data_IF_403328244063
#
_entry.id   IF_403328244063
#
_cell.length_a   1.000
_cell.length_b   1.000
_cell.length_c   1.000
_cell.angle_alpha   90.00
_cell.angle_beta   90.00
_cell.angle_gamma   90.00
#
_symmetry.space_group_name_H-M   'P 1'
#
loop_
_entity.id
_entity.type
_entity.pdbx_description
1 polymer ?
#
# COMPACT_ATOMS: atom_id res chain seq x y z
N UNK A 1 11.24 24.15 -7.80
CA UNK A 1 10.88 23.42 -6.64
C UNK A 1 10.35 24.53 -5.67
N UNK A 2 9.49 24.26 -4.98
CA UNK A 2 8.31 24.93 -3.78
C UNK A 2 9.20 24.49 -2.69
N UNK A 3 9.77 25.74 -2.09
CA UNK A 3 10.05 25.49 -0.11
C UNK A 3 8.37 24.91 0.44
N UNK A 4 8.73 23.97 0.83
CA UNK A 4 7.89 23.34 2.01
C UNK A 4 6.92 24.44 2.63
N UNK A 5 7.75 25.18 3.28
CA UNK A 5 7.00 26.32 3.79
C UNK A 5 6.49 27.24 3.12
N UNK A 6 6.51 26.95 2.16
CA UNK A 6 5.39 28.24 0.97
C UNK A 6 4.00 27.60 0.44
N UNK A 7 3.83 26.33 0.68
CA UNK A 7 2.77 25.26 0.51
C UNK A 7 1.13 25.94 1.25
N UNK A 8 0.27 25.66 0.57
CA UNK A 8 -0.41 25.69 1.24
C UNK A 8 -0.73 24.68 2.02
N UNK A 9 -1.54 25.04 3.21
CA UNK A 9 -2.05 23.61 4.46
C UNK A 9 -3.72 23.73 4.34
N UNK A 10 -4.32 22.03 4.90
CA UNK A 10 -3.26 21.28 5.05
C UNK A 10 -3.12 20.94 3.26
N UNK A 11 -1.84 20.37 3.56
CA UNK A 11 -1.54 19.31 2.34
C UNK A 11 -0.48 18.25 2.07
N UNK A 12 -0.75 17.16 1.57
CA UNK A 12 0.37 16.09 1.08
C UNK A 12 1.00 16.67 0.09
N UNK A 13 2.84 15.98 0.92
CA UNK A 13 3.80 16.40 -0.08
C UNK A 13 4.53 14.88 -0.31
N UNK A 14 4.94 14.56 -1.99
CA UNK A 14 5.62 13.46 -2.34
C UNK A 14 6.97 13.82 -2.45
N UNK A 15 7.63 13.05 -1.82
CA UNK A 15 9.36 13.42 -2.23
C UNK A 15 9.93 12.56 -3.09
N UNK A 16 9.88 12.41 -3.91
CA UNK A 16 10.15 11.82 -5.58
C UNK A 16 11.62 11.47 -5.45
N UNK A 17 12.36 11.95 -4.62
CA UNK A 17 13.48 11.45 -4.13
C UNK A 17 13.62 10.05 -3.47
N UNK A 18 12.63 10.05 -2.24
CA UNK A 18 12.51 9.17 -1.62
C UNK A 18 11.45 8.11 -2.35
N UNK A 19 10.95 8.29 -3.06
CA UNK A 19 10.19 7.66 -3.91
C UNK A 19 10.67 6.89 -5.13
N UNK A 20 11.94 7.68 -5.45
CA UNK A 20 12.61 6.54 -6.59
C UNK A 20 13.66 5.95 -5.93
N UNK A 21 13.76 5.80 -4.65
CA UNK A 21 14.78 4.99 -4.11
C UNK A 21 14.17 3.83 -3.70
N UNK A 22 13.13 4.09 -3.11
CA UNK A 22 11.92 2.54 -3.01
C UNK A 22 12.05 1.98 -4.19
N UNK A 23 11.57 2.76 -5.11
CA UNK A 23 11.40 2.29 -6.76
C UNK A 23 12.67 0.98 -7.36
N UNK A 24 13.74 1.71 -7.39
CA UNK A 24 15.40 1.21 -7.65
C UNK A 24 15.23 -0.31 -6.83
N UNK A 25 14.85 -0.26 -5.23
CA UNK A 25 15.24 -1.35 -4.63
C UNK A 25 14.13 -1.99 -5.32
N UNK A 26 13.26 -1.91 -5.59
CA UNK A 26 11.64 -2.95 -6.05
C UNK A 26 12.35 -3.33 -7.72
N UNK A 27 12.90 -2.50 -7.93
CA UNK A 27 13.22 -3.19 -9.49
C UNK A 27 14.87 -3.96 -9.10
N UNK A 28 15.41 -3.95 -8.77
CA UNK A 28 16.40 -4.59 -8.36
C UNK A 28 15.61 -6.18 -8.18
N UNK A 29 15.06 -6.33 -7.74
CA UNK A 29 14.36 -7.22 -7.02
C UNK A 29 14.18 -8.23 -8.42
N UNK A 30 13.15 -7.30 -9.57
CA UNK A 30 12.54 -8.01 -10.19
C UNK A 30 13.86 -8.24 -11.60
N UNK A 31 15.11 -7.40 -11.35
CA UNK A 31 16.11 -7.76 -12.27
C UNK A 31 16.97 -8.76 -11.62
N UNK A 32 16.93 -9.19 -10.67
CA UNK A 32 17.58 -10.77 -10.01
C UNK A 32 16.32 -11.80 -9.83
N UNK A 33 15.32 -11.94 -10.19
CA UNK A 33 14.57 -12.24 -10.21
C UNK A 33 13.41 -13.17 -11.35
N UNK A 34 13.30 -12.03 -12.29
CA UNK A 34 12.52 -11.83 -13.40
C UNK A 34 11.10 -12.34 -12.67
N UNK A 35 10.71 -11.87 -11.26
CA UNK A 35 9.41 -11.43 -10.87
C UNK A 35 8.91 -10.17 -11.40
N UNK A 36 7.51 -9.98 -11.66
CA UNK A 36 7.11 -8.64 -11.90
C UNK A 36 6.29 -8.03 -10.86
N UNK A 37 6.31 -6.58 -10.43
CA UNK A 37 5.70 -6.10 -9.23
C UNK A 37 4.87 -5.38 -9.86
N UNK A 38 3.56 -5.04 -9.09
CA UNK A 38 2.15 -4.53 -9.30
C UNK A 38 2.41 -3.45 -8.38
N UNK A 39 2.14 -2.55 -8.56
CA UNK A 39 1.99 -0.84 -7.26
C UNK A 39 0.45 -1.37 -6.92
N UNK A 40 -0.02 -1.67 -5.76
CA UNK A 40 -1.55 -1.98 -5.44
C UNK A 40 -1.54 0.04 -5.22
N UNK A 41 -2.68 -0.09 -6.19
CA UNK A 41 -2.82 1.37 -5.91
C UNK A 41 -4.19 1.80 -4.92
N UNK A 42 -5.03 0.22 -4.44
CA UNK A 42 -5.38 1.02 -3.19
C UNK A 42 -4.34 1.65 -1.77
N UNK A 43 -3.57 1.36 -2.00
CA UNK A 43 -2.62 1.90 -0.89
C UNK A 43 -2.26 3.11 -1.33
N UNK A 44 -1.57 3.34 -2.92
CA UNK A 44 -0.60 4.41 -3.29
C UNK A 44 -1.53 4.88 -4.79
N UNK A 45 -2.20 5.50 -4.31
CA UNK A 45 -3.19 6.54 -5.79
C UNK A 45 -2.46 8.16 -6.42
N UNK A 46 -1.97 7.96 -5.96
CA UNK A 46 -0.88 9.07 -6.58
C UNK A 46 -0.71 9.61 -7.81
N UNK A 47 -1.50 9.72 -8.81
CA UNK A 47 -1.62 9.13 -10.55
C UNK A 47 -0.33 9.98 -11.17
N UNK A 48 -0.24 10.98 -10.84
CA UNK A 48 0.88 11.64 -11.30
C UNK A 48 2.25 11.41 -10.69
N UNK A 49 2.29 9.93 -10.23
CA UNK A 49 3.90 9.77 -10.10
C UNK A 49 4.04 8.35 -10.87
N UNK A 50 3.02 8.09 -11.22
CA UNK A 50 2.79 6.93 -12.41
C UNK A 50 4.10 6.99 -13.04
N UNK A 51 4.08 7.98 -14.15
CA UNK A 51 4.74 8.16 -15.26
C UNK A 51 6.45 7.39 -14.82
N UNK A 52 6.54 8.24 -13.46
CA UNK A 52 7.92 7.92 -12.64
C UNK A 52 8.09 6.31 -11.96
N UNK A 53 6.88 6.01 -11.48
CA UNK A 53 7.08 4.71 -10.91
C UNK A 53 6.89 3.39 -12.06
N UNK A 54 6.66 3.88 -13.20
CA UNK A 54 6.41 2.83 -14.43
C UNK A 54 7.63 2.64 -14.81
N UNK A 55 9.03 3.09 -14.71
CA UNK A 55 10.10 2.95 -15.69
C UNK A 55 11.09 2.05 -14.42
N UNK A 56 9.99 1.84 -13.54
CA UNK A 56 11.07 0.55 -12.47
C UNK A 56 9.97 -0.46 -12.15
N UNK A 57 8.75 -0.43 -12.14
CA UNK A 57 8.33 -1.34 -11.74
C UNK A 57 7.33 -2.16 -13.16
N UNK A 58 6.93 -3.26 -13.20
CA UNK A 58 5.83 -3.84 -14.30
C UNK A 58 4.42 -3.00 -14.51
N UNK A 59 3.95 -2.80 -13.34
CA UNK A 59 2.18 -2.19 -13.80
C UNK A 59 1.87 -2.09 -12.11
N UNK A 60 0.47 -2.06 -12.36
CA UNK A 60 -0.45 -2.03 -11.46
C UNK A 60 -1.31 -3.40 -10.87
N UNK A 61 -1.79 -2.94 -9.99
CA UNK A 61 -2.87 -4.23 -9.33
C UNK A 61 -4.40 -3.17 -9.20
N UNK A 62 -5.19 -3.51 -9.27
CA UNK A 62 -6.64 -3.16 -9.03
C UNK A 62 -7.57 -3.69 -7.95
N UNK A 63 -8.42 -2.88 -7.39
CA UNK A 63 -9.71 -3.59 -6.38
C UNK A 63 -10.83 -3.63 -7.29
N UNK A 64 -10.69 -2.55 -8.06
CA UNK A 64 -12.00 -2.66 -9.02
C UNK A 64 -11.89 -1.98 -10.46
N UNK A 65 -13.01 -1.78 -10.83
CA UNK A 65 -13.09 -1.00 -12.26
C UNK A 65 -12.68 0.29 -12.20
N UNK A 66 -12.51 1.02 -11.42
CA UNK A 66 -11.94 2.35 -11.63
C UNK A 66 -10.90 2.45 -11.39
N UNK A 67 -10.16 1.86 -10.64
CA UNK A 67 -8.48 1.45 -10.44
C UNK A 67 -7.96 1.02 -11.51
N UNK A 68 -8.81 0.51 -12.08
CA UNK A 68 -8.20 -0.29 -13.34
C UNK A 68 -8.10 0.30 -14.21
N UNK A 69 -9.28 1.46 -14.87
CA UNK A 69 -8.98 2.46 -15.79
C UNK A 69 -8.05 3.34 -15.47
N UNK A 70 -7.42 3.70 -14.00
CA UNK A 70 -6.45 4.61 -13.67
C UNK A 70 -5.33 4.18 -13.94
N UNK A 71 -5.37 2.83 -13.81
CA UNK A 71 -3.86 1.97 -14.15
C UNK A 71 -3.46 1.82 -15.81
N UNK A 72 -4.44 1.50 -16.07
CA UNK A 72 -4.47 1.58 -17.83
C UNK A 72 -4.18 2.59 -18.42
N UNK A 73 -4.65 3.71 -18.28
CA UNK A 73 -4.84 4.84 -18.49
C UNK A 73 -3.58 5.72 -18.20
N UNK A 74 -3.23 5.79 -16.72
CA UNK A 74 -1.91 7.05 -16.46
C UNK A 74 -0.74 6.16 -16.22
N UNK A 75 -0.46 4.87 -15.88
CA UNK A 75 0.67 4.23 -16.50
C UNK A 75 0.65 3.44 -17.36
N UNK A 76 -0.37 2.80 -18.14
CA UNK A 76 0.15 2.16 -18.99
C UNK A 76 0.29 0.36 -19.35
N UNK A 77 0.76 0.10 -18.28
CA UNK A 77 1.91 -1.15 -18.23
C UNK A 77 0.58 -2.53 -17.80
N UNK A 78 1.31 -3.53 -17.26
CA UNK A 78 0.33 -5.00 -17.15
C UNK A 78 -0.31 -4.05 -15.98
N UNK A 79 -1.64 -4.83 -16.57
CA UNK A 79 -2.52 -3.96 -15.02
C UNK A 79 -3.67 -5.25 -14.93
N UNK A 80 -3.67 -5.30 -13.44
CA UNK A 80 -4.18 -6.53 -12.87
C UNK A 80 -5.90 -6.03 -11.98
N UNK A 81 -6.68 -6.81 -11.84
CA UNK A 81 -7.66 -6.73 -11.44
C UNK A 81 -8.27 -7.68 -10.12
N UNK A 82 -8.28 -7.58 -9.12
CA UNK A 82 -9.32 -8.21 -7.98
C UNK A 82 -9.94 -8.20 -7.15
N UNK A 83 -11.29 -8.43 -7.43
CA UNK A 83 -12.33 -8.16 -6.66
C UNK A 83 -12.96 -9.46 -5.86
N UNK A 84 -13.09 -9.23 -4.28
CA UNK A 84 -14.31 -10.67 -3.77
C UNK A 84 -15.41 -10.94 -5.14
N UNK A 85 -16.59 -9.75 -5.30
CA UNK A 85 -16.77 -10.23 -6.28
C UNK A 85 -17.31 -8.90 -7.09
N UNK A 86 -17.80 -9.26 -8.41
CA UNK A 86 -17.70 -8.47 -9.57
C UNK A 86 -18.97 -8.19 -10.02
N UNK A 87 -19.67 -6.70 -10.65
CA UNK A 87 -20.50 -6.47 -10.66
C UNK A 87 -20.47 -7.03 -12.68
N UNK A 88 -21.70 -7.64 -12.47
CA UNK A 88 -21.86 -7.83 -14.00
C UNK A 88 -21.34 -7.17 -15.15
N UNK A 89 -21.79 -6.16 -15.13
CA UNK A 89 -21.81 -4.59 -15.81
C UNK A 89 -20.44 -4.30 -16.19
N UNK A 90 -19.00 -4.34 -15.34
CA UNK A 90 -18.42 -3.79 -15.34
C UNK A 90 -17.11 -5.12 -15.69
N UNK A 91 -17.83 -6.36 -15.82
CA UNK A 91 -17.24 -7.24 -16.86
C UNK A 91 -16.11 -6.99 -18.29
N UNK A 92 -17.21 -6.65 -19.15
CA UNK A 92 -16.63 -6.68 -20.35
C UNK A 92 -15.42 -5.37 -20.58
N UNK A 93 -15.62 -4.40 -20.03
CA UNK A 93 -14.77 -3.28 -19.67
C UNK A 93 -13.37 -3.88 -19.21
N UNK A 94 -13.44 -4.47 -17.46
CA UNK A 94 -12.09 -5.22 -17.21
C UNK A 94 -11.79 -6.45 -17.98
N UNK A 95 -12.38 -7.22 -19.04
CA UNK A 95 -11.69 -7.83 -20.11
C UNK A 95 -11.10 -7.24 -21.03
N UNK A 96 -11.24 -6.33 -21.07
CA UNK A 96 -10.35 -5.39 -22.31
C UNK A 96 -9.36 -4.57 -21.83
N UNK A 97 -9.41 -4.15 -20.79
CA UNK A 97 -8.31 -2.98 -20.07
C UNK A 97 -7.52 -3.56 -19.09
N UNK A 98 -7.55 -5.00 -18.43
CA UNK A 98 -6.91 -5.40 -17.82
C UNK A 98 -6.02 -7.22 -18.61
N UNK A 99 -5.01 -7.04 -17.99
CA UNK A 99 -4.31 -8.15 -18.30
C UNK A 99 -4.33 -9.59 -17.50
N UNK A 100 -4.73 -9.79 -15.99
CA UNK A 100 -4.82 -10.32 -15.87
C UNK A 100 -6.42 -10.13 -14.93
N UNK A 101 -7.49 -11.15 -14.93
CA UNK A 101 -8.99 -11.06 -13.95
C UNK A 101 -8.55 -12.70 -12.72
N UNK A 102 -8.50 -12.00 -11.35
CA UNK A 102 -8.59 -12.93 -10.32
C UNK A 102 -10.17 -12.77 -10.01
N UNK A 103 -9.93 -14.15 -9.82
CA UNK A 103 -11.55 -14.30 -9.15
C UNK A 103 -11.50 -14.95 -7.90
N UNK A 104 -12.54 -14.82 -6.93
CA UNK A 104 -12.58 -15.36 -5.48
C UNK A 104 -13.01 -16.45 -5.40
N UNK A 105 -13.18 -17.08 -6.46
CA UNK A 105 -14.10 -18.43 -6.59
C UNK A 105 -14.57 -19.15 -8.46
N UNK A 106 -14.48 -20.76 -8.22
CA UNK A 106 -14.77 -21.70 -8.93
C UNK A 106 -16.02 -21.05 -9.89
N UNK A 107 -17.12 -20.65 -9.44
CA UNK A 107 -18.18 -19.87 -9.52
C UNK A 107 -18.24 -18.71 -10.36
N UNK A 108 -17.52 -17.83 -9.87
CA UNK A 108 -17.34 -16.52 -10.76
C UNK A 108 -16.27 -16.79 -11.75
N UNK A 109 -15.54 -17.68 -11.79
CA UNK A 109 -14.23 -17.69 -12.58
C UNK A 109 -15.30 -18.59 -14.15
N UNK A 110 -16.03 -19.62 -13.35
CA UNK A 110 -17.22 -19.90 -14.70
C UNK A 110 -18.30 -19.46 -15.28
N UNK A 111 -18.69 -18.21 -14.34
CA UNK A 111 -19.64 -17.34 -14.53
C UNK A 111 -18.97 -16.44 -15.95
N UNK A 112 -17.79 -15.74 -15.54
CA UNK A 112 -17.35 -14.68 -16.62
C UNK A 112 -16.62 -15.25 -17.45
N UNK A 113 -15.92 -16.51 -17.13
CA UNK A 113 -14.94 -17.21 -18.55
C UNK A 113 -15.49 -16.85 -19.99
N UNK A 114 -16.80 -16.93 -20.18
CA UNK A 114 -17.41 -16.96 -21.83
C UNK A 114 -16.84 -15.17 -22.11
N UNK A 115 -17.14 -13.88 -21.23
CA UNK A 115 -16.44 -12.84 -21.17
C UNK A 115 -14.97 -12.83 -21.88
N UNK A 116 -14.41 -13.50 -20.83
CA UNK A 116 -12.82 -13.56 -20.96
C UNK A 116 -12.30 -14.06 -22.24
N UNK A 117 -13.26 -15.05 -22.87
CA UNK A 117 -12.92 -15.90 -24.12
C UNK A 117 -13.19 -14.97 -24.88
N UNK A 118 -14.11 -13.87 -24.92
CA UNK A 118 -14.73 -13.55 -26.33
C UNK A 118 -13.40 -11.91 -25.77
N UNK A 119 -12.72 -11.57 -25.40
CA UNK A 119 -11.89 -9.98 -25.31
C UNK A 119 -10.89 -10.61 -25.51
N UNK A 120 -10.45 -11.97 -25.15
CA UNK A 120 -9.02 -12.00 -25.80
C UNK A 120 -7.87 -12.31 -25.30
N UNK A 121 -7.67 -11.21 -24.80
CA UNK A 121 -6.55 -10.44 -24.16
C UNK A 121 -6.58 -10.57 -22.98
N UNK A 122 -7.72 -10.72 -21.89
CA UNK A 122 -7.38 -11.05 -20.20
C UNK A 122 -7.26 -12.38 -19.56
N UNK A 123 -6.08 -12.79 -19.08
CA UNK A 123 -6.08 -13.96 -18.48
C UNK A 123 -7.12 -14.12 -17.15
N UNK A 124 -7.20 -15.21 -17.18
CA UNK A 124 -8.25 -15.66 -15.54
C UNK A 124 -7.19 -16.28 -14.42
N UNK A 125 -7.21 -15.78 -13.49
CA UNK A 125 -6.81 -16.32 -11.87
C UNK A 125 -7.73 -16.76 -11.22
N UNK A 126 -7.29 -17.40 -10.24
CA UNK A 126 -7.94 -17.69 -9.06
C UNK A 126 -6.99 -17.87 -7.61
N UNK A 127 -8.11 -16.70 -6.74
CA UNK A 127 -7.46 -16.79 -5.62
C UNK A 127 -6.92 -17.93 -4.48
N UNK A 128 -6.42 -18.15 -4.02
CA UNK A 128 -6.73 -19.55 -3.15
C UNK A 128 -6.31 -18.75 -1.75
N UNK A 129 -6.43 -19.25 -0.67
CA UNK A 129 -6.11 -19.23 0.89
C UNK A 129 -5.35 -20.67 1.67
N UNK A 130 -4.39 -20.43 2.04
CA UNK A 130 -3.59 -21.96 2.25
C UNK A 130 -4.10 -22.07 3.40
N UNK A 131 -4.89 -21.31 4.66
CA UNK A 131 -5.49 -21.49 5.54
C UNK A 131 -4.37 -21.32 6.69
N UNK A 132 -2.89 -20.56 6.61
CA UNK A 132 -1.75 -20.58 7.07
C UNK A 132 -1.98 -19.16 7.75
N UNK A 133 -2.52 -18.70 8.74
CA UNK A 133 -1.65 -17.44 9.52
C UNK A 133 -0.03 -17.52 10.42
N UNK A 134 0.39 -16.84 10.18
CA UNK A 134 1.59 -16.42 10.92
C UNK A 134 2.02 -14.97 12.02
N UNK A 135 0.49 -14.48 11.96
CA UNK A 135 0.40 -13.17 13.01
C UNK A 135 -0.87 -13.68 14.12
N UNK A 136 -0.40 -13.13 15.14
CA UNK A 136 -1.15 -13.41 16.40
C UNK A 136 -1.21 -11.50 16.23
N UNK A 137 -2.29 -11.43 15.71
CA UNK A 137 -3.40 -10.21 15.74
C UNK A 137 -4.76 -10.15 15.24
N UNK A 138 -5.33 -9.24 15.15
CA UNK A 138 -7.10 -8.69 14.40
C UNK A 138 -6.59 -9.36 13.01
N UNK A 139 -7.82 -10.03 13.03
CA UNK A 139 -8.04 -10.65 11.86
C UNK A 139 -8.68 -9.84 10.17
N UNK A 140 -8.75 -8.09 10.60
CA UNK A 140 -8.98 -7.40 9.61
C UNK A 140 -7.65 -7.65 8.71
N UNK A 141 -6.85 -7.80 8.86
CA UNK A 141 -5.19 -7.62 8.40
C UNK A 141 -4.33 -9.10 7.61
N UNK A 142 -4.78 -10.08 8.58
CA UNK A 142 -4.76 -11.63 8.35
C UNK A 142 -4.85 -11.81 6.93
N UNK A 143 -3.78 -12.26 5.86
CA UNK A 143 -2.71 -11.86 5.74
C UNK A 143 -1.64 -11.18 5.78
N UNK A 144 -2.27 -9.89 5.60
CA UNK A 144 -1.50 -8.86 5.14
C UNK A 144 -0.32 -7.86 5.14
N UNK A 145 0.45 -8.44 6.10
CA UNK A 145 1.84 -8.22 6.55
C UNK A 145 2.70 -9.15 6.40
N UNK A 146 3.52 -9.30 5.60
CA UNK A 146 4.78 -10.56 5.43
C UNK A 146 5.98 -9.78 5.69
N UNK A 147 6.71 -10.37 6.40
CA UNK A 147 8.11 -10.31 6.30
C UNK A 147 8.15 -11.78 5.92
N UNK A 148 9.76 -11.75 4.79
CA UNK A 148 10.07 -12.85 4.64
C UNK A 148 10.03 -14.22 4.78
N UNK A 149 10.09 -14.53 6.10
CA UNK A 149 10.19 -15.48 6.74
C UNK A 149 8.96 -15.89 6.86
N UNK A 150 7.56 -15.50 6.37
CA UNK A 150 6.02 -15.50 6.51
C UNK A 150 5.92 -15.55 5.57
N UNK A 151 6.29 -14.86 4.70
CA UNK A 151 5.85 -15.30 2.76
C UNK A 151 6.82 -16.98 2.85
N UNK A 152 8.20 -17.84 3.20
CA UNK A 152 8.43 -18.03 3.01
C UNK A 152 7.56 -19.76 3.68
N UNK A 153 6.93 -19.58 5.26
CA UNK A 153 5.95 -20.42 5.74
C UNK A 153 4.34 -20.73 5.05
N UNK A 154 3.84 -19.45 4.77
CA UNK A 154 3.14 -19.67 3.64
C UNK A 154 3.03 -20.14 2.22
N UNK A 155 4.55 -19.94 1.53
CA UNK A 155 4.47 -21.08 0.45
C UNK A 155 4.77 -22.51 0.81
N UNK A 156 5.26 -22.93 2.09
CA UNK A 156 5.18 -24.25 2.10
C UNK A 156 3.92 -24.66 2.33
N UNK A 157 3.01 -24.09 3.17
CA UNK A 157 1.40 -24.53 3.12
C UNK A 157 0.89 -24.81 1.55
N UNK A 158 1.35 -23.76 0.94
CA UNK A 158 0.89 -23.81 -0.67
C UNK A 158 1.26 -24.46 -1.23
N UNK A 159 2.50 -24.98 -0.82
CA UNK A 159 2.98 -26.26 -1.93
C UNK A 159 2.87 -27.54 -1.30
N UNK A 160 2.51 -27.48 -0.32
CA UNK A 160 1.88 -28.65 0.61
C UNK A 160 0.44 -29.25 -0.02
N UNK A 161 -0.50 -27.78 0.45
CA UNK A 161 -1.97 -28.45 0.08
C UNK A 161 -2.36 -28.19 -1.57
N UNK A 162 -1.34 -27.41 -2.55
CA UNK A 162 -1.66 -27.20 -4.05
C UNK A 162 -0.52 -27.52 -5.06
N UNK A 163 0.74 -27.68 -4.29
CA UNK A 163 1.88 -28.32 -5.43
C UNK A 163 1.24 -28.70 -6.63
N UNK A 164 0.61 -29.61 -6.64
CA UNK A 164 0.03 -30.50 -7.95
C UNK A 164 -0.36 -30.17 -9.10
N UNK A 165 -1.11 -28.70 -8.42
CA UNK A 165 -1.64 -28.25 -9.41
C UNK A 165 -1.06 -26.45 -10.04
N UNK A 166 0.31 -26.58 -8.89
CA UNK A 166 1.41 -25.16 -9.36
C UNK A 166 1.82 -26.02 -10.70
N UNK A 167 2.38 -26.62 -11.27
CA UNK A 167 2.48 -27.55 -12.27
C UNK A 167 1.68 -27.31 -13.94
N UNK A 168 0.96 -26.85 -13.23
CA UNK A 168 -0.12 -26.18 -14.49
C UNK A 168 -0.83 -25.41 -14.60
N UNK A 169 -0.03 -24.16 -13.76
CA UNK A 169 -0.57 -22.87 -14.03
C UNK A 169 0.93 -22.49 -14.98
N UNK A 170 0.64 -21.01 -15.47
CA UNK A 170 1.34 -20.36 -15.99
C UNK A 170 2.29 -19.31 -14.86
N UNK A 171 1.40 -18.56 -14.13
CA UNK A 171 2.23 -17.90 -13.02
C UNK A 171 1.25 -17.68 -11.40
N UNK A 172 1.79 -17.44 -10.64
CA UNK A 172 1.58 -17.40 -9.55
C UNK A 172 2.01 -15.83 -8.93
N UNK A 173 0.64 -15.02 -8.39
CA UNK A 173 0.84 -13.97 -7.69
C UNK A 173 0.87 -14.55 -5.86
N UNK A 174 2.06 -13.49 -5.41
CA UNK A 174 2.29 -13.99 -3.82
C UNK A 174 1.18 -12.97 -3.40
N UNK A 175 1.20 -11.71 -3.62
CA UNK A 175 -0.07 -10.21 -2.94
C UNK A 175 0.68 -9.50 -3.03
N UNK A 176 0.25 -8.72 -1.76
CA UNK A 176 0.55 -7.42 -1.09
C UNK A 176 1.16 -7.75 0.10
N UNK A 177 1.60 -6.46 0.81
CA UNK A 177 1.91 -6.46 2.49
C UNK A 177 3.33 -6.65 2.24
N UNK A 178 4.58 -7.19 1.18
CA UNK A 178 5.44 -7.20 1.59
C UNK A 178 6.45 -5.97 1.65
N UNK A 179 7.00 -5.62 2.95
CA UNK A 179 7.64 -4.48 2.84
C UNK A 179 9.29 -4.46 2.58
N UNK A 180 9.11 -4.50 1.29
CA UNK A 180 10.21 -5.11 0.76
C UNK A 180 11.51 -3.79 0.60
N UNK A 181 11.12 -2.30 1.06
CA UNK A 181 11.86 -1.39 1.16
C UNK A 181 11.79 -0.49 2.72
N UNK A 182 11.43 -1.49 3.71
CA UNK A 182 11.50 -1.33 4.91
C UNK A 182 13.68 -2.09 5.31
N UNK A 183 14.10 -1.15 6.26
CA UNK A 183 15.26 -1.27 6.56
C UNK A 183 15.35 -2.97 7.22
N UNK A 184 14.67 -3.42 8.04
CA UNK A 184 15.03 -4.81 8.13
C UNK A 184 14.47 -6.14 7.90
N UNK A 185 14.31 -5.86 6.27
CA UNK A 185 13.01 -6.54 5.51
C UNK A 185 14.34 -7.74 4.68
N UNK A 186 14.38 -8.74 5.05
CA UNK A 186 14.89 -9.98 4.40
C UNK A 186 15.29 -10.14 2.56
N UNK A 187 15.62 -8.94 1.66
CA UNK A 187 15.15 -9.31 0.62
C UNK A 187 16.50 -10.57 0.20
N UNK A 188 16.99 -10.99 0.49
CA UNK A 188 17.78 -11.96 -0.10
C UNK A 188 16.85 -13.69 0.16
N UNK A 189 16.30 -13.58 1.35
CA UNK A 189 15.31 -14.59 1.50
C UNK A 189 13.96 -14.55 0.62
N UNK A 190 13.48 -13.37 0.53
CA UNK A 190 12.36 -12.69 -0.62
C UNK A 190 12.55 -13.24 -1.95
N UNK A 191 14.09 -12.89 -2.06
CA UNK A 191 14.89 -13.20 -3.63
C UNK A 191 14.58 -15.39 -3.41
N UNK A 192 15.11 -16.09 -2.63
CA UNK A 192 15.00 -17.16 -2.38
C UNK A 192 13.73 -17.55 -2.96
N UNK A 193 12.69 -17.26 -2.49
CA UNK A 193 11.44 -17.84 -2.01
C UNK A 193 10.90 -17.60 -3.59
N UNK A 194 11.13 -16.54 -4.25
CA UNK A 194 10.53 -16.33 -5.66
C UNK A 194 11.39 -17.03 -6.74
N UNK A 195 12.66 -17.13 -6.30
CA UNK A 195 13.26 -18.15 -7.08
C UNK A 195 13.09 -19.55 -7.23
N UNK A 196 12.82 -20.19 -5.78
CA UNK A 196 12.11 -21.55 -5.88
C UNK A 196 11.01 -22.08 -6.36
N UNK A 197 10.08 -21.19 -6.27
CA UNK A 197 8.82 -21.38 -6.90
C UNK A 197 8.28 -21.42 -8.57
N UNK A 198 9.37 -19.97 -9.18
CA UNK A 198 9.71 -19.78 -10.46
C UNK A 198 10.71 -21.26 -11.05
N UNK A 199 11.49 -21.69 -10.58
CA UNK A 199 12.52 -22.97 -11.00
C UNK A 199 11.70 -24.38 -10.60
N UNK A 200 10.70 -24.83 -9.55
CA UNK A 200 10.69 -25.73 -9.42
C UNK A 200 9.42 -26.02 -10.35
N UNK A 201 8.44 -24.65 -10.48
CA UNK A 201 7.09 -25.06 -10.92
C UNK A 201 6.89 -24.26 -12.40
N UNK A 202 8.12 -23.29 -13.07
CA UNK A 202 8.54 -22.57 -13.83
C UNK A 202 7.03 -21.80 -14.13
N UNK A 203 7.06 -21.34 -12.91
CA UNK A 203 5.77 -19.90 -13.20
C UNK A 203 6.40 -18.65 -13.18
N UNK A 204 5.83 -17.78 -13.70
CA UNK A 204 5.81 -16.35 -13.75
C UNK A 204 5.33 -15.91 -12.11
N UNK A 205 6.21 -15.17 -12.06
CA UNK A 205 5.79 -14.63 -10.14
C UNK A 205 5.53 -13.15 -10.67
N UNK A 206 4.41 -12.72 -9.26
CA UNK A 206 4.00 -11.21 -9.28
C UNK A 206 4.24 -11.02 -7.77
N UNK A 207 4.30 -9.68 -7.59
CA UNK A 207 4.06 -9.34 -6.01
C UNK A 207 2.99 -8.19 -6.39
N UNK A 208 2.68 -7.92 -4.91
CA UNK A 208 1.24 -6.49 -5.22
C UNK A 208 1.77 -5.49 -4.02
N UNK A 209 3.17 -5.29 -3.78
CA UNK A 209 3.44 -3.83 -2.30
C UNK A 209 2.81 -2.85 -2.91
N UNK A 210 2.13 -2.41 -1.29
CA UNK A 210 1.01 -0.99 -1.40
C UNK A 210 2.54 -0.34 -0.95
N UNK A 211 2.69 -0.03 -0.02
CA UNK A 211 3.26 0.69 1.32
C UNK A 211 4.53 0.56 1.36
N UNK A 212 5.36 -0.16 0.35
CA UNK A 212 6.98 -0.61 0.05
C UNK A 212 7.24 0.48 -1.23
N UNK A 213 6.63 1.03 -1.96
CA UNK A 213 6.02 1.48 -2.75
C UNK A 213 6.42 3.13 -2.59
N UNK A 214 5.85 3.93 -1.71
CA UNK A 214 6.00 4.50 -1.19
C UNK A 214 6.18 5.10 0.17
N UNK A 215 6.87 3.91 0.89
CA UNK A 215 7.16 4.36 2.15
C UNK A 215 8.17 5.40 2.85
N UNK A 216 7.57 6.03 3.74
CA UNK A 216 8.37 7.50 3.87
C UNK A 216 8.86 8.88 3.15
N UNK A 217 8.25 8.09 1.70
CA UNK A 217 8.30 9.01 0.60
C UNK A 217 6.99 10.28 0.74
N UNK A 218 6.10 10.03 1.47
CA UNK A 218 5.13 11.31 1.85
C UNK A 218 4.85 11.79 3.11
N UNK A 219 4.25 12.90 2.89
CA UNK A 219 4.31 13.90 4.26
C UNK A 219 2.97 14.76 4.07
N UNK A 220 2.16 14.58 5.44
CA UNK A 220 0.91 15.69 5.72
C UNK A 220 1.44 17.06 6.33
N UNK A 221 1.44 17.83 5.46
CA UNK A 221 2.17 19.36 6.12
C UNK A 221 0.86 20.00 6.78
N UNK A 222 0.97 20.20 7.88
CA UNK A 222 0.08 21.38 8.66
C UNK A 222 0.07 22.47 9.44
N UNK A 223 -0.63 23.18 9.77
CA UNK A 223 -0.71 24.43 10.41
C UNK A 223 -1.45 24.34 11.79
N UNK A 224 -0.59 25.58 12.87
CA UNK A 224 -1.24 25.14 13.69
C UNK A 224 -2.11 26.79 13.96
N UNK A 225 -3.68 26.73 14.07
CA UNK A 225 -4.37 27.35 13.53
C UNK A 225 -4.60 28.37 15.00
N UNK A 226 -5.10 27.26 16.31
CA UNK A 226 -4.99 27.93 17.52
C UNK A 226 -4.39 27.03 18.49
N UNK A 227 -4.17 27.73 19.96
CA UNK A 227 -3.76 26.81 21.42
C UNK A 227 -4.87 26.69 22.28
N UNK A 228 -5.39 25.84 22.78
CA UNK A 228 -6.55 26.10 23.62
C UNK A 228 -5.82 25.24 24.98
N UNK A 229 -6.65 25.90 26.25
CA UNK A 229 -6.10 25.00 27.25
C UNK A 229 -7.40 24.27 28.11
N UNK A 230 -7.48 22.99 28.22
CA UNK A 230 -8.16 22.22 28.69
C UNK A 230 -7.50 20.86 29.43
N UNK A 231 -7.66 20.78 30.82
CA UNK A 231 -6.40 19.40 31.22
C UNK A 231 -5.44 19.38 30.52
N UNK A 232 -5.28 20.05 29.89
CA UNK A 232 -3.31 20.44 29.12
C UNK A 232 -4.08 21.50 28.16
N UNK A 233 -2.33 21.26 26.97
CA UNK A 233 -2.67 22.42 26.12
C UNK A 233 -3.08 21.65 24.65
N UNK A 234 -3.73 21.79 23.79
CA UNK A 234 -4.30 21.56 23.24
C UNK A 234 -4.17 22.08 21.35
N UNK A 235 -3.30 21.62 20.66
CA UNK A 235 -2.92 22.41 19.48
C UNK A 235 -4.16 22.14 18.40
N UNK A 236 -4.85 22.84 17.48
CA UNK A 236 -5.70 22.74 16.77
C UNK A 236 -5.59 22.93 15.57
N UNK A 237 -5.23 21.96 14.56
CA UNK A 237 -4.61 22.06 13.20
C UNK A 237 -5.91 21.89 12.73
N UNK A 238 -5.39 22.68 11.16
CA UNK A 238 -6.09 22.46 9.92
C UNK A 238 -5.67 20.87 8.95
N UNK A 239 -5.36 20.29 9.62
CA UNK A 239 -5.61 18.90 9.26
C UNK A 239 -6.14 18.01 10.18
N UNK A 240 -7.39 17.28 9.57
CA UNK A 240 -7.95 16.32 10.44
C UNK A 240 -7.20 14.77 10.52
N UNK A 241 -7.61 13.98 11.43
CA UNK A 241 -7.48 12.75 11.68
C UNK A 241 -8.62 11.97 10.46
N UNK A 242 -9.40 12.10 10.30
CA UNK A 242 -10.61 12.01 10.38
C UNK A 242 -10.90 11.67 8.40
N UNK A 243 -10.80 13.07 7.99
CA UNK A 243 -10.19 13.64 6.61
C UNK A 243 -8.90 13.17 5.81
N UNK A 244 -7.52 13.62 6.25
CA UNK A 244 -6.56 13.02 5.83
C UNK A 244 -5.98 11.64 6.14
N UNK A 245 -5.87 11.39 7.42
CA UNK A 245 -5.11 9.95 8.41
C UNK A 245 -6.35 9.01 8.91
N UNK A 246 -7.26 8.55 8.50
CA UNK A 246 -8.64 7.60 8.98
C UNK A 246 -8.32 6.87 9.92
N UNK A 247 -7.10 5.97 9.23
CA UNK A 247 -6.66 4.92 10.06
C UNK A 247 -6.23 5.44 11.51
N UNK A 248 -6.02 6.39 11.90
CA UNK A 248 -5.37 6.76 13.43
C UNK A 248 -6.66 6.57 14.00
N UNK A 249 -8.27 6.96 13.53
CA UNK A 249 -9.06 6.84 14.10
C UNK A 249 -9.67 4.97 14.46
N UNK A 250 -9.12 4.11 13.52
CA UNK A 250 -9.95 2.96 12.84
C UNK A 250 -9.21 2.27 13.62
N UNK A 251 -7.94 2.50 13.22
CA UNK A 251 -6.56 1.52 13.72
C UNK A 251 -5.87 2.10 14.91
N UNK A 252 -5.89 2.92 16.18
CA UNK A 252 -5.55 3.84 16.69
C UNK A 252 -3.97 3.23 16.90
N UNK A 253 -2.95 4.69 16.51
CA UNK A 253 -1.68 4.03 16.33
C UNK A 253 -1.21 6.06 16.58
N UNK A 254 0.12 6.36 16.95
CA UNK A 254 0.35 7.58 16.79
C UNK A 254 1.19 7.63 15.31
N UNK A 255 0.74 8.53 14.86
CA UNK A 255 1.46 9.03 13.00
C UNK A 255 3.17 9.84 13.82
N UNK A 256 3.89 8.96 12.93
CA UNK A 256 5.58 10.07 13.05
C UNK A 256 5.10 11.31 12.81
N UNK A 257 5.71 12.27 13.95
CA UNK A 257 5.85 13.79 13.42
C UNK A 257 7.27 14.22 13.98
N UNK A 258 7.63 14.90 12.45
CA UNK A 258 8.87 15.38 12.69
C UNK A 258 9.36 16.28 13.31
N UNK A 259 10.59 15.90 14.20
CA UNK A 259 11.17 16.75 15.48
C UNK A 259 10.38 16.71 16.70
N UNK A 260 9.24 15.30 17.00
CA UNK A 260 8.63 15.23 17.90
C UNK A 260 8.85 14.56 18.96
N UNK A 261 8.70 14.29 20.09
CA UNK A 261 8.81 12.87 20.94
C UNK A 261 7.52 12.40 21.97
N UNK A 262 8.18 11.35 22.57
CA UNK A 262 6.92 10.99 23.22
C UNK A 262 6.46 11.61 24.09
N UNK A 263 4.59 11.68 24.61
CA UNK A 263 4.73 12.32 25.58
C UNK A 263 5.17 12.55 27.07
N UNK A 264 5.74 13.61 27.49
CA UNK A 264 6.80 13.90 28.07
C UNK A 264 8.20 14.10 28.56
N UNK A 265 8.70 13.30 26.96
CA UNK A 265 9.78 13.15 26.79
C UNK A 265 10.77 14.12 26.87
N UNK A 266 9.97 15.44 26.07
CA UNK A 266 10.60 16.91 25.96
C UNK A 266 9.55 17.87 26.96
N UNK A 267 9.84 18.63 26.72
CA UNK A 267 10.10 20.00 27.74
C UNK A 267 8.06 20.43 27.48
N UNK A 268 7.79 20.30 26.55
CA UNK A 268 6.56 20.67 25.81
C UNK A 268 5.59 20.02 25.30
N UNK A 269 4.66 19.01 26.03
CA UNK A 269 3.94 18.67 25.54
C UNK A 269 2.30 18.84 25.02
N UNK A 270 1.71 18.40 24.31
CA UNK A 270 0.38 19.36 23.58
C UNK A 270 -0.42 17.38 23.30
N UNK A 271 -1.43 18.20 22.73
CA UNK A 271 -2.47 16.83 22.19
C UNK A 271 -2.74 17.97 21.14
N UNK A 272 -3.01 16.68 19.85
CA UNK A 272 -3.00 17.50 18.44
C UNK A 272 -4.03 16.99 18.03
N UNK A 273 -5.38 18.05 17.79
CA UNK A 273 -6.53 18.18 17.65
C UNK A 273 -6.93 18.77 16.43
N UNK A 274 -7.55 18.42 15.72
CA UNK A 274 -8.49 19.35 14.38
C UNK A 274 -9.44 19.79 14.52
N UNK A 275 -9.76 21.01 13.35
CA UNK A 275 -10.64 21.60 13.17
C UNK A 275 -12.01 21.69 12.78
N UNK A 276 -11.76 20.06 12.86
CA UNK A 276 -13.51 19.77 12.58
C UNK A 276 -14.18 19.73 13.79
N UNK A 277 -16.20 20.01 13.65
CA UNK A 277 -16.52 19.48 14.78
C UNK A 277 -16.69 18.28 15.71
N UNK A 278 -16.08 16.97 15.39
CA UNK A 278 -16.07 16.20 15.79
C UNK A 278 -15.03 15.95 17.22
N UNK A 279 -15.50 15.55 18.46
CA UNK A 279 -14.81 16.21 19.37
C UNK A 279 -13.80 14.50 19.51
N UNK A 280 -14.15 13.65 18.64
CA UNK A 280 -13.22 12.64 18.50
C UNK A 280 -11.70 12.70 17.67
N UNK A 281 -11.95 13.76 16.57
CA UNK A 281 -10.81 13.92 15.77
C UNK A 281 -9.53 14.37 16.57
N UNK A 282 -8.74 13.65 17.18
CA UNK A 282 -7.67 13.85 18.11
C UNK A 282 -6.34 13.27 16.96
N UNK A 283 -5.22 13.82 16.66
CA UNK A 283 -4.55 12.63 16.32
C UNK A 283 -3.59 12.00 17.28
N UNK A 284 -2.98 12.68 18.17
CA UNK A 284 -2.68 11.98 19.45
C UNK A 284 -1.93 13.04 20.17
N UNK A 285 -0.76 12.61 21.25
CA UNK A 285 0.04 13.63 22.47
C UNK A 285 1.47 13.41 21.79
N UNK A 286 1.81 14.49 21.99
CA UNK A 286 3.26 14.75 21.48
C UNK A 286 3.99 15.98 22.30
N UNK A 287 5.17 15.38 22.10
CA UNK A 287 6.53 16.58 22.81
C UNK A 287 7.53 16.95 22.14
N UNK A 288 7.71 18.68 22.42
CA UNK A 288 8.46 19.02 21.90
C UNK A 288 9.90 20.06 22.65
N UNK A 289 11.06 19.99 21.41
CA UNK A 289 11.68 20.86 22.58
C UNK A 289 11.95 22.61 22.78
N UNK A 290 10.76 23.36 21.94
CA UNK A 290 10.68 24.49 21.90
C UNK A 290 8.87 24.72 22.17
N UNK A 291 8.13 25.78 22.64
CA UNK A 291 6.56 26.01 22.83
C UNK A 291 6.62 26.46 21.07
N UNK A 292 5.39 25.42 21.15
CA UNK A 292 4.74 25.58 19.93
C UNK A 292 3.85 27.19 19.34
N UNK A 293 3.82 27.54 18.52
CA UNK A 293 2.70 28.73 18.28
C UNK A 293 1.95 28.31 17.25
N UNK A 294 0.49 29.93 17.02
CA UNK A 294 -0.08 30.04 16.30
C UNK A 294 0.67 30.11 15.00
N UNK A 295 0.47 29.22 13.66
CA UNK A 295 1.33 29.49 12.76
C UNK A 295 2.32 28.85 12.29
N UNK A 296 2.51 27.95 14.01
CA UNK A 296 3.96 26.80 12.99
C UNK A 296 3.46 26.08 12.57
N UNK A 297 4.20 25.24 11.66
CA UNK A 297 4.20 24.19 10.75
C UNK A 297 4.19 22.98 11.06
N UNK A 298 3.59 21.50 11.25
CA UNK A 298 4.01 20.76 11.76
C UNK A 298 3.77 19.61 10.34
N UNK A 299 4.63 18.91 10.53
CA UNK A 299 4.85 17.96 9.37
C UNK A 299 4.82 16.18 9.79
N UNK A 300 3.85 15.59 9.70
CA UNK A 300 3.63 14.15 9.84
C UNK A 300 4.22 13.28 8.88
N UNK A 301 4.84 12.52 9.07
CA UNK A 301 6.18 11.17 8.15
C UNK A 301 5.15 10.42 7.60
N UNK A 302 5.88 9.82 6.54
CA UNK A 302 5.13 8.24 6.43
C UNK A 302 3.79 8.65 5.96
N UNK A 303 3.13 9.58 5.11
CA UNK A 303 1.86 10.02 5.10
C UNK A 303 1.31 9.95 3.66
N UNK A 304 2.18 9.04 2.55
CA UNK A 304 1.88 8.84 0.96
C UNK A 304 0.75 7.33 0.90
N UNK A 305 0.63 6.66 2.43
CA UNK A 305 -0.14 5.25 2.41
C UNK A 305 -0.63 5.49 2.85
#
# INVERSE_FOLDING_TARGET
MYKINELPTPCFVIDEGKLEENLKLLHQVEERTGAKILLAQKCFSCFSEYPLIGKYISGTTASGLYEARLGKEEMGLENHVYSPAYRPQDMEELAQICDHIIFNSEKQLRTYLPVLKASGTAKAGLRINPECSTQEGHAIYDPCEQNSDDLETTLRAVEEKFGKWLFKMNWLNMGGGHHITREDYDIERLISCINHMKETYGLQIYLEPGEAVALNAGYNVTEVLDIVENNGKILILDTSAACHMPDVLEMPYRPPLKDSGLPGEKPYTYRLSCNTCLAGDVIGEYSFDSQIRIGDRLYFEDMAI
#
